data_IF_295223065202
#
_entry.id   IF_295223065202
#
_cell.length_a   1.000
_cell.length_b   1.000
_cell.length_c   1.000
_cell.angle_alpha   90.00
_cell.angle_beta   90.00
_cell.angle_gamma   90.00
#
_symmetry.space_group_name_H-M   'P 1'
#
loop_
_entity.id
_entity.type
_entity.pdbx_description
1 polymer ?
#
# COMPACT_ATOMS: atom_id res chain seq x y z
N UNK A 1 -10.52 -39.76 -10.51
CA UNK A 1 -11.06 -39.30 -9.46
C UNK A 1 -10.15 -38.21 -8.41
N UNK A 2 -8.83 -38.25 -8.20
CA UNK A 2 -7.38 -37.39 -7.43
C UNK A 2 -7.56 -36.48 -8.28
N UNK A 3 -7.59 -36.44 -9.70
CA UNK A 3 -7.18 -35.38 -10.48
C UNK A 3 -8.28 -33.99 -10.68
N UNK A 4 -9.49 -34.93 -11.13
CA UNK A 4 -10.62 -33.97 -10.77
C UNK A 4 -10.93 -33.08 -9.72
N UNK A 5 -10.64 -33.40 -8.49
CA UNK A 5 -10.66 -32.76 -7.18
C UNK A 5 -9.58 -32.11 -7.38
N UNK A 6 -8.41 -32.33 -7.73
CA UNK A 6 -7.05 -31.00 -8.11
C UNK A 6 -7.49 -30.04 -9.01
N UNK A 7 -8.68 -29.93 -10.03
CA UNK A 7 -8.51 -29.17 -10.91
C UNK A 7 -9.74 -28.37 -10.51
N UNK A 8 -10.79 -28.95 -9.36
CA UNK A 8 -12.13 -28.07 -8.71
C UNK A 8 -11.43 -27.19 -7.56
N UNK A 9 -10.29 -27.82 -6.88
CA UNK A 9 -9.59 -26.95 -6.09
C UNK A 9 -8.47 -25.63 -6.95
N UNK A 10 -8.33 -26.36 -7.99
CA UNK A 10 -7.76 -24.92 -8.98
C UNK A 10 -8.68 -23.88 -9.34
N UNK A 11 -9.81 -23.81 -9.23
CA UNK A 11 -10.67 -22.68 -9.48
C UNK A 11 -11.51 -21.96 -8.22
N UNK A 12 -11.17 -22.26 -7.06
CA UNK A 12 -11.30 -21.12 -6.00
C UNK A 12 -10.18 -20.37 -6.51
N UNK A 13 -10.38 -19.55 -7.18
CA UNK A 13 -10.03 -17.68 -6.85
C UNK A 13 -10.19 -17.26 -5.44
N UNK A 14 -9.55 -17.30 -4.96
CA UNK A 14 -9.41 -16.43 -3.18
C UNK A 14 -9.78 -15.06 -3.66
N UNK A 15 -11.06 -14.52 -3.03
CA UNK A 15 -11.65 -13.68 -3.54
C UNK A 15 -10.31 -12.46 -2.21
N UNK A 16 -9.38 -12.89 -1.99
CA UNK A 16 -8.50 -11.85 -1.41
C UNK A 16 -7.10 -11.22 -2.89
N UNK A 17 -7.36 -11.99 -3.94
CA UNK A 17 -6.90 -11.74 -5.17
C UNK A 17 -7.77 -11.73 -6.33
N UNK A 18 -8.55 -10.98 -6.17
CA UNK A 18 -9.73 -10.44 -7.11
C UNK A 18 -9.57 -9.19 -7.81
N UNK A 19 -9.04 -9.02 -8.72
CA UNK A 19 -8.61 -7.42 -10.03
C UNK A 19 -9.97 -5.93 -8.80
N UNK A 20 -11.32 -6.33 -8.47
CA UNK A 20 -11.69 -5.49 -7.32
C UNK A 20 -10.89 -5.14 -6.47
N UNK A 21 -10.87 -5.90 -5.57
CA UNK A 21 -10.36 -6.01 -3.82
C UNK A 21 -8.36 -5.09 -4.52
N UNK A 22 -7.90 -5.49 -5.72
CA UNK A 22 -7.12 -4.95 -5.91
C UNK A 22 -7.15 -2.95 -6.18
N UNK A 23 -8.10 -2.80 -6.87
CA UNK A 23 -8.55 -1.37 -6.81
C UNK A 23 -8.83 -0.67 -5.74
N UNK A 24 -9.28 -1.58 -5.12
CA UNK A 24 -9.77 -0.48 -3.68
C UNK A 24 -8.37 -0.65 -2.74
N UNK A 25 -7.58 -1.86 -2.45
CA UNK A 25 -6.41 -1.73 -2.17
C UNK A 25 -5.71 -0.06 -2.43
N UNK A 26 -5.46 -0.61 -3.95
CA UNK A 26 -4.88 0.94 -4.66
C UNK A 26 -5.26 2.31 -4.47
N UNK A 27 -6.41 2.74 -4.00
CA UNK A 27 -7.32 3.58 -3.87
C UNK A 27 -7.60 4.29 -2.46
N UNK A 28 -7.21 3.36 -1.48
CA UNK A 28 -7.04 3.18 -0.05
C UNK A 28 -5.72 3.35 0.20
N UNK A 29 -4.80 3.16 -0.33
CA UNK A 29 -3.07 3.39 -0.92
C UNK A 29 -2.54 4.99 -0.74
N UNK A 30 -3.34 5.02 -1.99
CA UNK A 30 -2.83 6.42 -2.51
C UNK A 30 -3.57 7.28 -1.82
N UNK A 31 -5.27 6.96 -1.36
CA UNK A 31 -5.19 8.45 -0.21
C UNK A 31 -4.58 8.11 0.97
N UNK A 32 -4.21 7.41 1.36
CA UNK A 32 -3.09 7.67 2.65
C UNK A 32 -2.61 8.51 2.23
N UNK A 33 -1.59 8.18 1.33
CA UNK A 33 -0.36 8.83 0.99
C UNK A 33 -1.01 10.41 0.24
N UNK A 34 -1.60 10.47 0.11
CA UNK A 34 -2.11 12.15 -0.29
C UNK A 34 -2.74 12.48 0.92
N UNK A 35 -3.76 11.44 1.90
CA UNK A 35 -3.88 12.56 2.98
C UNK A 35 -2.49 12.61 3.93
N UNK A 36 -1.65 12.26 4.05
CA UNK A 36 -0.37 12.08 4.95
C UNK A 36 0.56 13.21 4.69
N UNK A 37 0.29 13.27 3.61
CA UNK A 37 1.50 14.69 2.70
C UNK A 37 1.05 15.95 2.84
N UNK A 38 -0.35 15.76 2.19
CA UNK A 38 -0.98 16.64 1.98
C UNK A 38 -2.10 17.70 3.06
N UNK A 39 -2.05 16.98 4.17
CA UNK A 39 -2.99 17.39 5.51
C UNK A 39 -2.26 17.39 6.51
N UNK A 40 -0.80 16.58 7.16
CA UNK A 40 -0.65 15.93 8.12
C UNK A 40 1.04 16.30 8.24
N UNK A 41 1.74 17.21 7.38
CA UNK A 41 3.33 18.16 7.32
C UNK A 41 3.25 17.18 6.22
N UNK A 42 3.34 17.02 5.16
CA UNK A 42 4.36 16.31 3.90
C UNK A 42 5.17 15.37 4.59
N UNK A 43 4.62 14.18 5.18
CA UNK A 43 4.88 12.96 5.19
C UNK A 43 3.98 11.44 4.50
N UNK A 44 4.73 10.88 4.31
CA UNK A 44 4.56 9.81 3.38
C UNK A 44 4.00 8.66 4.19
N UNK A 45 2.90 7.93 4.05
CA UNK A 45 2.10 6.79 4.51
C UNK A 45 3.12 5.56 3.95
N UNK A 46 3.31 5.29 3.04
CA UNK A 46 4.09 4.17 2.04
C UNK A 46 5.06 4.65 1.28
N UNK A 47 5.18 5.49 0.93
CA UNK A 47 6.77 5.91 0.03
C UNK A 47 7.69 6.02 1.15
N UNK A 48 8.48 5.46 1.82
CA UNK A 48 9.02 5.28 2.63
C UNK A 48 10.63 5.72 2.69
N UNK A 49 10.79 5.29 1.70
CA UNK A 49 11.74 5.92 0.17
C UNK A 49 11.83 8.17 0.71
N UNK A 50 11.14 8.01 0.19
CA UNK A 50 10.63 9.72 0.11
C UNK A 50 11.31 10.02 1.84
N UNK A 51 10.48 9.39 2.91
CA UNK A 51 10.71 9.76 3.98
C UNK A 51 12.13 9.39 4.76
N UNK A 52 13.01 8.85 3.96
CA UNK A 52 14.43 8.64 4.61
C UNK A 52 15.16 9.89 3.91
N UNK A 53 14.48 10.04 2.46
CA UNK A 53 15.84 11.12 1.60
C UNK A 53 15.08 12.57 2.49
N UNK A 54 14.24 12.90 2.78
CA UNK A 54 13.70 14.36 3.78
C UNK A 54 14.32 13.95 5.11
N UNK A 55 14.25 12.91 6.08
CA UNK A 55 14.87 12.94 7.06
C UNK A 55 16.52 13.11 6.76
N UNK A 56 17.17 12.76 6.10
CA UNK A 56 18.40 12.59 5.63
C UNK A 56 18.63 14.65 5.32
N UNK A 57 18.08 15.24 4.58
CA UNK A 57 18.17 16.67 4.06
C UNK A 57 17.92 17.17 5.74
N UNK A 58 16.68 17.11 6.47
CA UNK A 58 16.76 17.70 7.93
C UNK A 58 18.25 17.36 9.02
N UNK A 59 18.62 16.26 8.61
CA UNK A 59 19.97 15.85 9.50
C UNK A 59 21.39 16.43 8.93
N UNK A 60 21.13 16.46 7.96
CA UNK A 60 22.14 17.46 7.12
C UNK A 60 21.75 19.20 7.64
N UNK A 61 21.34 19.03 7.46
CA UNK A 61 20.59 20.77 8.31
C UNK A 61 20.82 21.36 10.08
N UNK A 62 21.13 20.37 10.55
CA UNK A 62 20.89 20.07 11.91
C UNK A 62 19.42 20.20 13.01
N UNK A 63 18.78 19.78 11.40
CA UNK A 63 17.07 20.20 12.12
C UNK A 63 16.67 18.90 12.59
N UNK A 64 17.04 18.42 14.07
CA UNK A 64 16.43 16.71 14.71
C UNK A 64 15.30 16.96 14.51
N UNK A 65 14.33 18.31 15.38
CA UNK A 65 12.81 18.07 15.12
C UNK A 65 12.16 17.37 13.78
N UNK A 66 12.42 18.10 12.90
CA UNK A 66 12.15 17.77 11.80
C UNK A 66 12.45 16.34 10.97
N UNK A 67 13.37 16.04 11.60
CA UNK A 67 14.02 14.74 11.22
C UNK A 67 13.75 13.19 11.92
N UNK A 68 13.00 13.61 12.93
CA UNK A 68 12.80 13.01 13.88
C UNK A 68 10.62 12.51 13.60
N UNK A 69 9.99 13.56 12.79
CA UNK A 69 9.05 13.60 11.90
C UNK A 69 8.90 12.78 11.08
N UNK A 70 10.07 12.85 9.86
CA UNK A 70 10.30 11.91 8.93
C UNK A 70 10.42 10.30 9.76
N UNK A 71 11.70 10.06 10.30
CA UNK A 71 11.88 8.65 10.90
C UNK A 71 10.30 7.81 11.67
N UNK A 72 9.45 8.83 12.02
CA UNK A 72 8.69 7.88 13.19
C UNK A 72 7.62 7.37 12.26
N UNK A 73 7.82 7.64 11.06
CA UNK A 73 6.51 6.82 10.14
C UNK A 73 7.42 5.75 9.09
N UNK A 74 8.66 5.47 8.86
CA UNK A 74 9.59 4.96 8.82
C UNK A 74 9.34 3.59 9.84
N UNK A 75 9.51 4.22 11.04
CA UNK A 75 9.73 3.04 12.33
C UNK A 75 8.14 2.24 12.37
N UNK A 76 7.45 2.99 12.52
CA UNK A 76 5.74 2.57 12.02
C UNK A 76 5.55 1.61 11.37
N UNK A 77 6.02 2.00 9.82
CA UNK A 77 5.97 1.22 8.55
C UNK A 77 6.80 -0.34 9.14
N UNK A 78 7.89 -0.39 9.93
CA UNK A 78 8.42 -1.73 9.98
C UNK A 78 7.72 -1.93 10.72
N UNK A 79 7.41 -1.64 12.10
CA UNK A 79 6.15 -2.47 13.01
C UNK A 79 5.09 -2.34 12.38
N UNK A 80 4.46 -2.39 11.69
CA UNK A 80 3.68 -2.66 10.88
C UNK A 80 3.62 -4.13 9.98
N UNK A 81 4.52 -4.13 9.22
CA UNK A 81 5.09 -5.17 8.74
C UNK A 81 5.55 -6.51 9.64
N UNK A 82 5.98 -6.09 10.79
CA UNK A 82 6.06 -7.15 11.91
C UNK A 82 5.12 -7.54 12.01
N UNK A 83 3.54 -6.83 12.67
CA UNK A 83 2.61 -7.12 13.38
C UNK A 83 2.03 -8.12 12.09
N UNK A 84 1.99 -7.96 11.15
CA UNK A 84 1.13 -8.17 10.07
C UNK A 84 1.53 -9.68 10.08
N UNK A 85 3.30 -9.87 9.98
CA UNK A 85 3.69 -11.36 9.78
C UNK A 85 3.43 -12.35 11.15
N UNK A 86 3.14 -11.57 12.57
CA UNK A 86 3.02 -12.53 13.62
C UNK A 86 1.60 -12.09 13.61
N UNK A 87 0.26 -11.65 12.91
CA UNK A 87 -0.89 -12.21 12.74
C UNK A 87 -1.01 -13.38 11.65
N UNK A 88 -0.58 -13.22 10.62
CA UNK A 88 -0.19 -14.71 9.89
C UNK A 88 0.53 -14.97 9.98
N UNK A 89 0.82 -15.23 10.83
CA UNK A 89 1.80 -16.93 11.66
C UNK A 89 0.78 -17.23 13.01
N UNK A 90 0.08 -16.53 13.73
CA UNK A 90 -0.60 -16.99 14.46
C UNK A 90 -2.26 -17.57 13.99
N UNK A 91 -2.39 -16.88 12.83
CA UNK A 91 -3.76 -16.88 12.34
C UNK A 91 -4.09 -17.61 10.92
N UNK A 92 -3.16 -18.38 10.99
CA UNK A 92 -2.80 -19.12 9.29
C UNK A 92 -3.03 -20.45 9.03
N UNK A 93 -3.78 -20.92 10.46
CA UNK A 93 -4.34 -22.22 10.59
C UNK A 93 -5.73 -22.01 11.33
N UNK A 94 -6.26 -20.69 11.51
CA UNK A 94 -7.31 -20.86 12.15
C UNK A 94 -8.15 -20.51 11.15
N UNK A 95 -9.11 -22.06 10.85
CA UNK A 95 -10.68 -22.19 10.13
C UNK A 95 -11.59 -21.20 9.87
N UNK A 96 -11.87 -20.40 10.88
CA UNK A 96 -13.37 -19.81 11.11
C UNK A 96 -12.67 -18.68 10.74
N UNK A 97 -11.89 -17.42 10.88
CA UNK A 97 -11.49 -16.56 10.32
C UNK A 97 -10.04 -16.24 9.20
N UNK A 98 -10.07 -15.73 8.22
CA UNK A 98 -9.01 -15.66 7.50
C UNK A 98 -8.03 -14.47 8.15
N UNK A 99 -7.31 -15.16 7.93
CA UNK A 99 -5.82 -13.53 8.83
C UNK A 99 -5.81 -12.60 8.16
N UNK A 100 -5.98 -12.14 6.76
CA UNK A 100 -6.29 -11.25 5.86
C UNK A 100 -7.75 -10.52 6.25
N UNK A 101 -8.07 -10.81 6.76
CA UNK A 101 -9.61 -10.25 7.05
C UNK A 101 -9.32 -9.67 8.16
N UNK A 102 -8.64 -10.41 9.66
CA UNK A 102 -8.72 -9.71 10.63
C UNK A 102 -7.46 -8.52 10.13
N UNK A 103 -6.36 -8.32 9.48
CA UNK A 103 -5.56 -7.38 9.05
C UNK A 103 -6.40 -6.01 8.23
N UNK A 104 -7.38 -6.12 7.37
CA UNK A 104 -8.11 -5.78 6.91
C UNK A 104 -8.94 -4.82 8.21
N UNK A 105 -9.77 -5.59 8.99
CA UNK A 105 -10.45 -5.03 10.18
C UNK A 105 -9.36 -4.18 11.21
N UNK A 106 -8.32 -4.28 11.32
CA UNK A 106 -7.68 -3.48 12.03
C UNK A 106 -6.76 -1.96 11.64
N UNK A 107 -6.81 -2.20 10.04
CA UNK A 107 -6.60 -1.36 9.12
C UNK A 107 -7.38 -0.46 9.29
N UNK A 108 -8.67 -0.75 9.08
CA UNK A 108 -9.81 -0.14 9.52
C UNK A 108 -9.90 0.57 10.50
N UNK A 109 -9.96 -0.16 11.69
CA UNK A 109 -10.08 0.41 12.70
C UNK A 109 -8.71 1.47 13.32
N UNK A 110 -7.24 0.91 12.85
CA UNK A 110 -6.40 2.23 12.73
C UNK A 110 -6.57 3.43 11.95
N UNK A 111 -7.59 3.31 11.10
CA UNK A 111 -7.56 4.60 9.92
C UNK A 111 -8.64 5.16 10.45
N UNK A 112 -9.56 4.76 11.01
CA UNK A 112 -11.06 5.30 11.86
C UNK A 112 -10.02 5.90 12.97
N UNK A 113 -9.35 5.46 13.62
CA UNK A 113 -9.15 6.28 14.80
C UNK A 113 -8.13 7.73 14.36
N UNK A 114 -7.22 7.52 12.95
CA UNK A 114 -6.52 8.72 12.68
C UNK A 114 -7.50 9.60 11.80
N UNK A 115 -8.34 9.44 11.43
CA UNK A 115 -9.62 10.42 11.52
C UNK A 115 -10.28 10.85 12.59
N UNK A 116 -10.25 10.72 13.70
CA UNK A 116 -10.58 11.51 14.61
C UNK A 116 -9.67 12.43 15.40
N UNK A 117 -8.20 12.12 15.28
CA UNK A 117 -7.22 12.62 15.28
C UNK A 117 -7.25 14.11 15.47
N UNK A 118 -7.08 15.37 15.77
CA UNK A 118 -7.10 16.62 15.54
C UNK A 118 -5.86 16.88 14.43
N UNK A 119 -6.02 17.94 13.50
CA UNK A 119 -5.13 18.19 12.47
C UNK A 119 -4.22 19.43 13.46
N UNK A 120 -2.90 19.00 12.65
CA UNK A 120 -1.68 20.01 13.59
C UNK A 120 -1.13 19.58 14.67
N UNK A 121 0.35 19.89 14.41
CA UNK A 121 1.16 20.26 16.29
C UNK A 121 1.33 18.57 16.29
N UNK A 122 1.68 18.08 17.23
CA UNK A 122 2.19 17.03 18.05
C UNK A 122 1.26 15.97 17.46
N UNK A 123 -0.14 15.96 17.44
CA UNK A 123 -0.85 15.17 16.74
C UNK A 123 -0.18 14.27 15.78
N UNK A 124 -0.38 14.70 14.56
CA UNK A 124 0.45 14.94 13.40
C UNK A 124 1.04 13.38 13.50
N UNK A 125 2.14 13.46 14.49
CA UNK A 125 2.96 12.75 14.38
C UNK A 125 2.65 11.47 14.89
N UNK A 126 1.54 10.80 15.61
CA UNK A 126 0.81 9.99 15.90
C UNK A 126 -0.16 9.99 14.62
N UNK A 127 -0.66 10.50 14.07
CA UNK A 127 -1.75 10.22 12.96
C UNK A 127 -0.53 9.41 11.75
N UNK A 128 0.51 10.15 11.25
CA UNK A 128 1.23 9.55 10.87
C UNK A 128 2.14 7.89 10.77
N UNK A 129 2.22 8.12 12.21
CA UNK A 129 2.63 6.72 12.20
C UNK A 129 1.58 5.63 12.52
N UNK A 130 0.15 6.06 12.46
CA UNK A 130 -0.66 5.13 12.76
C UNK A 130 -1.04 4.42 11.06
N UNK A 131 -0.93 5.80 10.27
CA UNK A 131 -1.08 5.39 9.01
C UNK A 131 -0.20 4.65 8.40
N UNK A 132 1.11 5.35 8.58
CA UNK A 132 2.09 4.03 8.00
C UNK A 132 2.15 2.48 8.41
N UNK A 133 1.80 2.49 9.41
CA UNK A 133 1.87 0.90 10.40
C UNK A 133 0.66 0.20 9.45
N UNK A 134 -0.59 0.92 9.51
CA UNK A 134 -1.85 0.58 8.65
C UNK A 134 -1.85 0.07 7.21
N UNK A 135 -0.72 1.07 6.22
CA UNK A 135 0.04 0.97 5.09
C UNK A 135 0.49 -0.34 5.00
N UNK A 136 1.47 -0.50 5.50
CA UNK A 136 2.66 -1.38 6.06
C UNK A 136 1.86 -2.97 5.69
N UNK A 137 0.93 -2.83 6.89
CA UNK A 137 -0.31 -4.16 6.78
C UNK A 137 -0.64 -4.80 5.80
N UNK A 138 -1.12 -3.29 4.92
CA UNK A 138 -2.18 -4.04 3.97
C UNK A 138 -1.14 -4.28 2.96
N UNK A 139 0.52 -3.75 2.91
CA UNK A 139 1.44 -3.89 1.51
C UNK A 139 1.75 -5.64 1.84
N UNK A 140 2.03 -5.72 3.34
CA UNK A 140 2.62 -7.21 3.60
C UNK A 140 1.41 -8.29 3.46
N UNK A 141 0.02 -7.46 3.26
CA UNK A 141 -1.15 -9.03 3.63
C UNK A 141 -1.52 -9.53 2.34
N UNK A 142 -1.02 -8.17 1.22
CA UNK A 142 -1.50 -8.32 -0.02
C UNK A 142 -0.85 -7.96 -1.38
N UNK A 143 0.56 -9.14 -0.92
CA UNK A 143 1.28 -9.12 -2.08
C UNK A 143 1.45 -9.50 -3.43
N UNK A 144 0.21 -10.25 -3.16
CA UNK A 144 0.02 -10.86 -5.11
C UNK A 144 -1.24 -10.77 -5.14
N UNK A 145 -1.78 -10.73 -6.51
CA UNK A 145 -3.30 -10.51 -7.07
C UNK A 145 -3.53 -11.55 -8.21
N UNK A 146 -4.05 -12.32 -8.31
CA UNK A 146 -4.26 -13.67 -9.95
C UNK A 146 -2.82 -14.07 -9.53
N UNK A 147 -2.21 -15.03 -8.54
CA UNK A 147 -0.96 -15.17 -8.51
C UNK A 147 -0.12 -14.46 -9.32
N UNK A 148 -0.03 -13.25 -9.68
CA UNK A 148 0.96 -12.26 -10.00
C UNK A 148 1.38 -10.99 -8.52
N UNK A 149 2.83 -11.38 -8.56
CA UNK A 149 3.56 -10.27 -7.45
C UNK A 149 2.82 -8.57 -7.60
N UNK A 150 2.17 -8.09 -6.86
CA UNK A 150 1.80 -7.12 -6.93
C UNK A 150 2.01 -5.82 -5.84
N UNK A 151 2.21 -4.70 -5.97
CA UNK A 151 2.15 -3.40 -4.75
C UNK A 151 1.16 -2.67 -4.98
N UNK A 152 0.15 -2.44 -3.96
CA UNK A 152 -0.82 -1.76 -4.34
C UNK A 152 -0.34 -0.42 -3.97
N UNK A 153 1.06 0.32 -3.21
CA UNK A 153 0.91 1.19 -2.94
C UNK A 153 2.29 1.69 -3.72
N UNK A 154 2.94 0.82 -4.40
CA UNK A 154 4.31 1.09 -5.09
C UNK A 154 4.10 1.32 -6.86
N UNK A 155 4.51 2.20 -7.27
CA UNK A 155 4.47 2.60 -8.72
C UNK A 155 5.44 1.79 -9.31
N UNK A 156 6.78 1.96 -8.93
CA UNK A 156 7.95 1.65 -9.28
C UNK A 156 7.96 0.12 -9.54
N UNK A 157 7.06 -0.46 -8.42
CA UNK A 157 7.27 -2.10 -8.43
C UNK A 157 6.37 -2.46 -9.84
N UNK A 158 5.32 -1.71 -9.77
CA UNK A 158 4.38 -2.04 -10.63
C UNK A 158 5.13 -1.60 -12.34
N UNK A 159 5.62 -0.67 -12.25
CA UNK A 159 6.23 0.03 -13.70
C UNK A 159 6.82 -1.24 -13.92
N UNK A 160 7.75 -1.84 -13.10
CA UNK A 160 8.79 -2.97 -13.58
C UNK A 160 8.08 -4.23 -13.81
N UNK A 161 7.20 -4.46 -13.43
CA UNK A 161 6.36 -5.38 -14.02
C UNK A 161 5.31 -5.55 -15.19
N UNK A 162 5.33 -4.50 -15.32
CA UNK A 162 4.39 -3.86 -16.62
C UNK A 162 5.12 -4.17 -17.74
N UNK A 163 6.64 -3.33 -17.55
CA UNK A 163 8.04 -3.42 -18.86
C UNK A 163 8.16 -4.95 -19.08
N UNK A 164 8.43 -5.82 -18.09
CA UNK A 164 8.77 -7.21 -17.96
C UNK A 164 7.88 -8.09 -19.12
N UNK A 165 6.72 -7.62 -18.49
CA UNK A 165 5.13 -8.21 -19.18
C UNK A 165 4.74 -7.78 -20.39
N UNK A 166 5.17 -6.72 -21.51
CA UNK A 166 5.68 -5.94 -22.33
C UNK A 166 6.66 -6.76 -23.15
N UNK A 167 7.92 -6.97 -22.58
CA UNK A 167 9.34 -7.53 -23.25
C UNK A 167 8.91 -8.71 -23.62
N UNK A 168 8.02 -9.48 -22.33
CA UNK A 168 7.70 -11.30 -22.54
C UNK A 168 7.12 -11.35 -23.64
N UNK A 169 5.57 -10.37 -23.70
CA UNK A 169 4.76 -10.16 -24.85
C UNK A 169 5.35 -10.23 -26.66
N UNK A 170 6.78 -9.10 -26.72
CA UNK A 170 7.18 -8.75 -27.60
C UNK A 170 7.83 -10.36 -28.15
N UNK A 171 8.08 -10.92 -27.30
CA UNK A 171 9.05 -12.62 -27.78
C UNK A 171 7.70 -13.73 -27.61
N UNK A 172 7.32 -13.69 -26.72
CA UNK A 172 6.54 -14.87 -27.23
C UNK A 172 4.83 -14.52 -28.09
N UNK A 173 4.52 -13.89 -27.83
CA UNK A 173 3.13 -12.86 -28.98
C UNK A 173 2.28 -13.50 -27.87
N UNK A 174 1.90 -14.05 -26.68
CA UNK A 174 0.97 -14.07 -25.66
C UNK A 174 0.12 -13.37 -25.22
N UNK A 175 -1.21 -12.79 -26.08
CA UNK A 175 -1.86 -11.18 -25.52
C UNK A 175 -2.23 -11.43 -23.71
N UNK A 176 -1.71 -12.60 -23.00
CA UNK A 176 -2.52 -12.89 -21.42
C UNK A 176 -1.33 -11.61 -20.70
N UNK A 177 -0.03 -11.61 -21.54
CA UNK A 177 1.00 -10.73 -21.00
C UNK A 177 0.55 -9.52 -21.35
N UNK A 178 0.14 -8.90 -22.17
CA UNK A 178 -0.59 -7.70 -22.81
C UNK A 178 -1.29 -6.77 -21.38
N UNK A 179 -2.79 -8.21 -21.54
CA UNK A 179 -3.64 -7.74 -20.44
C UNK A 179 -3.32 -7.86 -19.30
N UNK A 180 -1.89 -8.80 -18.65
CA UNK A 180 -1.12 -8.68 -17.61
C UNK A 180 -0.76 -6.79 -17.21
N UNK A 181 0.26 -6.80 -18.28
CA UNK A 181 0.76 -5.16 -18.65
C UNK A 181 0.30 -4.17 -18.38
N UNK A 182 -1.35 -3.97 -18.78
CA UNK A 182 -2.31 -3.32 -18.88
C UNK A 182 -2.98 -3.41 -17.32
N UNK A 183 -2.87 -4.11 -16.48
CA UNK A 183 -3.85 -4.27 -15.38
C UNK A 183 -2.46 -3.77 -14.46
N UNK A 184 -0.94 -3.57 -14.54
CA UNK A 184 -0.24 -2.84 -13.81
C UNK A 184 -0.19 -1.49 -14.23
N UNK A 185 -0.44 -0.83 -15.49
CA UNK A 185 -0.46 0.67 -16.00
C UNK A 185 -1.86 1.29 -15.03
N UNK A 186 -2.65 0.45 -15.16
CA UNK A 186 -3.95 0.87 -14.47
C UNK A 186 -3.92 0.72 -13.23
N UNK A 187 -3.10 0.26 -12.56
CA UNK A 187 -2.96 0.50 -10.93
C UNK A 187 -1.95 1.81 -10.60
N UNK A 188 -1.04 1.95 -11.58
CA UNK A 188 0.16 3.22 -11.37
C UNK A 188 -0.91 4.79 -12.16
N UNK A 189 -1.79 4.17 -12.85
CA UNK A 189 -2.78 5.35 -13.28
C UNK A 189 -3.78 5.96 -12.05
N UNK A 190 -4.30 4.52 -11.28
CA UNK A 190 -5.18 5.07 -10.33
C UNK A 190 -4.42 5.68 -9.16
N UNK A 191 -3.19 5.59 -8.94
CA UNK A 191 -2.38 5.96 -7.70
C UNK A 191 -2.01 7.08 -8.04
N UNK A 192 -1.68 7.33 -9.31
CA UNK A 192 -1.17 8.80 -9.63
C UNK A 192 -2.50 9.37 -9.94
N UNK A 193 -3.83 9.64 -10.11
CA UNK A 193 -5.07 10.17 -9.86
C UNK A 193 -5.43 10.79 -8.51
N UNK A 194 -5.28 9.89 -7.50
CA UNK A 194 -4.91 10.74 -6.29
C UNK A 194 -4.11 11.65 -5.93
N UNK A 195 -2.82 11.41 -6.57
CA UNK A 195 -1.85 12.33 -6.54
C UNK A 195 -1.94 13.17 -6.92
N UNK A 196 -2.78 13.86 -8.06
CA UNK A 196 -3.12 14.91 -8.95
C UNK A 196 -4.07 15.34 -8.95
N UNK A 197 -5.45 14.65 -8.03
CA UNK A 197 -6.34 16.01 -7.59
C UNK A 197 -5.77 16.28 -6.08
N UNK A 198 -4.95 16.40 -5.50
CA UNK A 198 -5.30 17.84 -4.18
C UNK A 198 -4.10 18.68 -4.98
N UNK A 199 -3.01 19.03 -5.76
CA UNK A 199 -2.84 20.05 -5.55
C UNK A 199 -3.62 21.42 -6.15
N UNK A 200 -4.86 21.09 -6.65
CA UNK A 200 -5.52 22.32 -7.27
C UNK A 200 -6.07 23.29 -5.75
N UNK A 201 -6.64 22.83 -4.56
CA UNK A 201 -7.03 23.16 -3.60
C UNK A 201 -6.33 24.09 -2.71
N UNK A 202 -4.97 24.10 -2.77
CA UNK A 202 -3.76 25.09 -2.35
C UNK A 202 -3.82 25.81 -2.86
N UNK A 203 -3.58 26.48 -4.02
CA UNK A 203 -3.35 27.19 -5.36
C UNK A 203 -4.60 28.27 -5.29
N UNK A 204 -5.79 28.22 -4.44
CA UNK A 204 -7.64 28.68 -4.28
C UNK A 204 -7.22 29.68 -2.96
N UNK A 205 -6.57 29.72 -1.99
CA UNK A 205 -6.20 30.54 -0.54
C UNK A 205 -5.01 31.62 -0.91
N UNK A 206 -4.57 32.38 -1.66
CA UNK A 206 -3.92 33.59 -1.35
C UNK A 206 -5.02 34.74 -1.37
#
# INVERSE_FOLDING_TARGET
MKEYDKMMLRSRKQMSETNMLMILLTISGGLQDAYSYFVRGEVFSNAQTGNIVLMSTYVAKGNWHRALHYLIPVLAFAMGIFIAERLHARFKDVGFIHWRQIIVFTEMVLLCIVGFIPLGGSYDFVANALSSCACAMQVQSFRKVNSYPYASTMCIGNMRSAMESISAYMRIGDKSLLRKSLQYFLTIFVLSLIHISEPTRRRGIS
#
